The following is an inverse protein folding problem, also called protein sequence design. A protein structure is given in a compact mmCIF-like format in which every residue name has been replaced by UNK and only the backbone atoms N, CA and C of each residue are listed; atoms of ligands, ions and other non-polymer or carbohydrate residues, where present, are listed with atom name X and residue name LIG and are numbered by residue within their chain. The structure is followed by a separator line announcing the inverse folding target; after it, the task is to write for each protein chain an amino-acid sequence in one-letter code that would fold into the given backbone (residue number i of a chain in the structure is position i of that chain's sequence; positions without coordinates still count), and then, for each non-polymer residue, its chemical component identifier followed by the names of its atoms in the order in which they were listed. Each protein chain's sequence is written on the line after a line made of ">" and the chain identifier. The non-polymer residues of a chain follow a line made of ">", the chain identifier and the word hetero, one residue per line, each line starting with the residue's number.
data_IF_447161180801
#
_entry.id   IF_447161180801
#
_cell.length_a   1.000
_cell.length_b   1.000
_cell.length_c   1.000
_cell.angle_alpha   90.00
_cell.angle_beta   90.00
_cell.angle_gamma   90.00
#
_symmetry.space_group_name_H-M   'P 1'
#
loop_
_entity.id
_entity.type
_entity.pdbx_description
1 polymer ?
#
# COMPACT_ATOMS: atom_id res chain seq x y z
N UNK A 1 -6.24 15.07 -7.45
CA UNK A 1 -5.36 14.88 -6.41
C UNK A 1 -5.71 13.38 -5.88
N UNK A 2 -4.56 12.70 -5.11
CA UNK A 2 -4.27 11.49 -4.59
C UNK A 2 -5.47 11.62 -3.43
N UNK A 3 -6.14 10.78 -2.62
CA UNK A 3 -6.73 10.99 -1.43
C UNK A 3 -6.62 10.01 -0.60
N UNK A 4 -6.60 10.29 0.59
CA UNK A 4 -6.29 9.35 1.92
C UNK A 4 -5.06 8.28 1.43
N UNK A 5 -3.88 9.15 1.37
CA UNK A 5 -2.70 8.12 0.92
C UNK A 5 -2.28 8.02 2.40
N UNK A 6 -2.10 7.87 3.77
CA UNK A 6 -2.01 7.48 4.90
C UNK A 6 -3.20 6.58 4.99
N UNK A 7 -4.16 6.19 4.70
CA UNK A 7 -5.17 5.49 5.57
C UNK A 7 -6.20 5.44 6.44
N UNK A 8 -6.04 6.94 6.90
CA UNK A 8 -6.30 7.51 7.81
C UNK A 8 -7.90 7.12 7.73
N UNK A 9 -9.31 7.09 6.99
CA UNK A 9 -10.60 7.02 6.67
C UNK A 9 -10.58 6.11 5.75
N UNK A 10 -11.59 4.96 6.94
CA UNK A 10 -12.31 5.14 7.69
C UNK A 10 -11.38 4.80 9.05
N UNK A 11 -11.34 5.46 10.20
CA UNK A 11 -10.70 4.74 11.24
C UNK A 11 -10.97 3.56 11.79
N UNK A 12 -10.24 2.81 12.24
CA UNK A 12 -9.93 1.27 12.73
C UNK A 12 -10.90 1.30 14.00
N UNK A 13 -10.85 2.32 15.25
CA UNK A 13 -11.68 2.42 15.83
C UNK A 13 -13.13 2.53 15.54
N UNK A 14 -13.74 3.12 14.70
CA UNK A 14 -14.66 3.62 14.05
C UNK A 14 -15.66 2.33 13.17
N UNK A 15 -15.32 1.80 12.59
CA UNK A 15 -15.71 0.73 11.63
C UNK A 15 -15.64 -0.84 11.93
N UNK A 16 -16.04 -1.13 12.86
CA UNK A 16 -16.14 -2.85 13.43
C UNK A 16 -14.61 -3.31 13.47
N UNK A 17 -14.10 -3.03 14.34
CA UNK A 17 -12.96 -3.56 14.81
C UNK A 17 -12.36 -5.15 14.72
N UNK A 18 -11.87 -5.57 13.84
CA UNK A 18 -11.01 -7.01 13.83
C UNK A 18 -10.15 -7.03 14.87
N UNK A 19 -10.10 -8.05 15.41
CA UNK A 19 -9.03 -8.56 16.24
C UNK A 19 -8.09 -9.57 16.25
N UNK A 20 -7.23 -9.59 16.16
CA UNK A 20 -5.93 -11.19 16.15
C UNK A 20 -5.23 -10.80 16.89
N UNK A 21 -5.19 -11.56 17.81
CA UNK A 21 -3.75 -11.46 18.96
C UNK A 21 -3.59 -10.11 19.13
N UNK A 22 -4.28 -9.70 19.61
CA UNK A 22 -4.19 -8.15 20.09
C UNK A 22 -4.21 -6.96 18.90
N UNK A 23 -3.47 -7.28 17.85
CA UNK A 23 -3.84 -6.42 16.61
C UNK A 23 -5.05 -6.14 16.05
N UNK A 24 -5.17 -4.60 16.36
CA UNK A 24 -6.27 -4.40 15.49
C UNK A 24 -6.58 -3.81 14.16
N UNK A 25 -7.15 -4.44 13.45
CA UNK A 25 -7.74 -4.23 12.02
C UNK A 25 -9.11 -3.72 11.78
N UNK A 26 -9.23 -3.27 10.39
CA UNK A 26 -10.84 -3.57 9.79
C UNK A 26 -10.62 -3.93 8.39
N UNK A 27 -11.49 -4.65 7.67
CA UNK A 27 -11.49 -5.04 6.43
C UNK A 27 -12.45 -4.26 5.75
N UNK A 28 -12.48 -3.62 4.64
CA UNK A 28 -12.89 -2.23 4.43
C UNK A 28 -13.77 -2.52 2.69
N UNK A 29 -15.32 -2.40 2.55
CA UNK A 29 -15.64 -3.22 0.70
C UNK A 29 -14.82 -2.07 0.14
N UNK A 30 -14.92 -2.54 -1.34
CA UNK A 30 -14.93 -1.00 -2.63
C UNK A 30 -16.27 -0.14 -2.60
N UNK A 31 -15.74 1.16 -2.23
CA UNK A 31 -16.96 1.78 -2.41
C UNK A 31 -17.64 2.57 -1.23
N UNK A 32 -16.66 2.20 0.06
CA UNK A 32 -17.12 2.40 1.49
C UNK A 32 -16.76 4.25 1.17
N UNK A 33 -17.72 5.43 2.22
CA UNK A 33 -17.32 6.42 2.08
C UNK A 33 -16.26 7.07 2.64
N UNK A 34 -15.24 7.67 2.08
CA UNK A 34 -14.16 8.43 2.51
C UNK A 34 -13.06 7.42 2.13
N UNK A 35 -13.14 6.14 2.12
CA UNK A 35 -11.95 5.37 1.71
C UNK A 35 -11.33 6.16 0.49
N UNK A 36 -11.71 6.12 -0.21
CA UNK A 36 -11.25 6.34 -2.08
C UNK A 36 -10.37 5.09 -2.65
N UNK A 37 -10.10 4.32 -2.29
CA UNK A 37 -9.55 3.48 -2.57
C UNK A 37 -10.42 2.36 -2.88
N UNK A 38 -9.40 1.16 -4.00
CA UNK A 38 -10.65 0.36 -4.88
C UNK A 38 -8.95 -0.85 -4.51
N UNK A 39 -9.76 -2.20 -4.54
CA UNK A 39 -8.68 -3.16 -4.81
C UNK A 39 -9.16 -3.96 -5.62
N UNK A 40 -8.57 -5.32 -6.00
CA UNK A 40 -8.43 -6.32 -7.12
C UNK A 40 -8.36 -7.63 -5.89
N UNK A 41 -8.73 -7.18 -4.78
CA UNK A 41 -8.13 -8.48 -4.20
C UNK A 41 -9.93 -9.32 -4.06
N UNK A 42 -9.98 -10.26 -3.79
CA UNK A 42 -11.22 -10.97 -3.90
C UNK A 42 -11.47 -11.99 -2.47
N UNK A 43 -10.56 -12.26 -1.70
CA UNK A 43 -10.50 -12.76 -1.19
C UNK A 43 -11.12 -13.14 0.54
N UNK A 44 -11.19 -14.08 1.23
CA UNK A 44 -12.10 -14.07 2.14
C UNK A 44 -11.96 -12.90 3.65
N UNK A 45 -13.14 -12.68 3.83
CA UNK A 45 -13.36 -12.26 5.12
C UNK A 45 -12.90 -12.97 6.04
N UNK A 46 -11.71 -11.96 6.92
CA UNK A 46 -11.31 -12.63 8.45
C UNK A 46 -12.48 -12.91 9.16
N UNK A 47 -12.40 -14.17 9.83
CA UNK A 47 -13.34 -14.40 10.68
C UNK A 47 -14.38 -14.98 10.54
N UNK A 48 -15.16 -15.09 8.90
CA UNK A 48 -16.37 -15.31 8.59
C UNK A 48 -16.50 -16.37 7.68
N UNK A 49 -15.35 -16.53 7.34
CA UNK A 49 -15.15 -18.08 6.39
C UNK A 49 -15.85 -17.86 4.74
N UNK A 50 -16.79 -16.38 4.94
CA UNK A 50 -17.56 -16.05 3.75
C UNK A 50 -16.37 -15.32 2.63
N UNK A 51 -16.32 -16.10 1.50
CA UNK A 51 -15.94 -15.28 0.52
C UNK A 51 -16.41 -13.97 0.06
N UNK A 52 -15.75 -12.70 0.32
CA UNK A 52 -16.61 -11.60 0.03
C UNK A 52 -15.49 -10.87 -1.41
N UNK A 53 -16.15 -10.22 -2.18
CA UNK A 53 -15.54 -9.31 -3.47
C UNK A 53 -15.01 -7.73 -2.32
N UNK A 54 -13.64 -7.75 -2.91
CA UNK A 54 -13.04 -6.47 -2.68
C UNK A 54 -12.95 -6.01 -1.24
N UNK A 55 -12.16 -6.42 -0.54
CA UNK A 55 -12.14 -5.31 0.94
C UNK A 55 -10.50 -5.13 1.07
N UNK A 56 -9.89 -4.45 1.24
CA UNK A 56 -9.10 -3.87 1.60
C UNK A 56 -8.45 -3.45 3.24
N UNK A 57 -7.44 -4.12 3.40
CA UNK A 57 -7.03 -4.32 5.45
C UNK A 57 -6.38 -3.33 5.84
N UNK A 58 -6.87 -2.33 6.79
CA UNK A 58 -6.22 -0.85 7.46
C UNK A 58 -6.05 -1.14 8.71
N UNK A 59 -4.83 -1.44 9.25
CA UNK A 59 -4.37 -1.73 10.32
C UNK A 59 -4.10 -0.39 11.01
N UNK A 60 -4.58 -0.56 12.75
CA UNK A 60 -3.94 0.38 14.12
C UNK A 60 -2.79 0.22 13.95
N UNK A 61 -2.00 1.35 13.32
CA UNK A 61 -0.38 1.35 13.57
C UNK A 61 0.09 0.94 15.10
N UNK A 62 -0.75 1.48 16.03
CA UNK A 62 -0.87 1.58 17.72
C UNK A 62 -0.39 0.38 18.02
N UNK A 63 -1.19 -0.36 17.54
CA UNK A 63 -1.27 -2.21 17.77
C UNK A 63 -0.93 -2.98 17.00
N UNK A 64 0.07 -2.79 15.69
CA UNK A 64 0.70 -3.47 14.81
C UNK A 64 1.88 -4.73 15.06
N UNK A 65 2.41 -4.00 16.33
CA UNK A 65 3.39 -4.99 16.92
C UNK A 65 3.36 -5.85 17.98
N UNK A 66 2.26 -4.86 18.89
CA UNK A 66 1.61 -6.49 19.71
C UNK A 66 0.99 -7.48 19.41
N UNK A 67 1.24 -8.92 19.14
CA UNK A 67 0.18 -9.59 18.96
C UNK A 67 0.62 -10.56 20.11
N UNK A 68 1.30 -10.34 21.29
CA UNK A 68 1.72 -11.53 21.68
C UNK A 68 0.78 -11.45 23.02
N UNK A 69 0.20 -13.02 23.10
CA UNK A 69 0.47 -13.99 24.58
C UNK A 69 2.05 -14.14 24.90
N UNK A 70 2.27 -14.40 26.00
CA UNK A 70 3.47 -15.28 26.29
C UNK A 70 4.12 -16.81 25.76
N UNK A 71 2.64 -17.02 25.04
CA UNK A 71 2.78 -18.20 24.44
C UNK A 71 2.98 -17.69 22.39
N UNK A 72 3.31 -16.73 22.22
CA UNK A 72 3.16 -16.47 20.78
C UNK A 72 4.20 -15.12 20.60
N UNK A 73 5.19 -15.28 20.48
CA UNK A 73 6.43 -14.12 20.68
C UNK A 73 6.40 -12.90 19.30
N UNK A 74 5.68 -13.94 18.20
CA UNK A 74 5.93 -12.71 16.94
C UNK A 74 4.84 -11.97 17.13
N UNK A 75 5.08 -10.59 16.46
CA UNK A 75 4.21 -9.31 16.04
C UNK A 75 3.35 -9.73 15.17
N UNK A 76 1.94 -9.15 14.96
CA UNK A 76 0.69 -9.43 13.78
C UNK A 76 1.31 -9.45 12.51
N UNK A 77 1.71 -7.78 12.53
CA UNK A 77 2.25 -6.46 11.50
C UNK A 77 3.92 -6.72 11.19
N UNK A 78 4.89 -7.00 12.80
CA UNK A 78 5.98 -6.64 12.87
C UNK A 78 6.62 -5.02 12.11
N UNK A 79 5.56 -4.26 12.38
CA UNK A 79 6.20 -3.09 12.20
C UNK A 79 5.41 -2.09 13.67
N UNK A 80 5.86 -1.30 14.22
CA UNK A 80 5.84 -0.62 15.67
C UNK A 80 4.91 0.62 15.46
N UNK A 81 4.81 1.31 14.55
CA UNK A 81 3.72 2.15 14.37
C UNK A 81 3.90 2.49 12.66
N UNK A 82 2.61 3.02 12.02
CA UNK A 82 2.10 3.58 10.98
C UNK A 82 3.65 4.64 10.27
N UNK A 83 3.92 4.95 9.06
CA UNK A 83 4.69 5.69 8.79
C UNK A 83 4.10 7.11 8.45
N UNK A 84 3.16 7.54 8.23
CA UNK A 84 2.17 8.59 8.48
C UNK A 84 0.78 8.24 9.42
N UNK A 85 0.69 9.12 10.50
CA UNK A 85 -0.61 9.09 10.88
C UNK A 85 -0.79 7.98 11.88
N UNK A 86 -1.99 7.23 12.01
CA UNK A 86 -1.90 5.96 13.05
C UNK A 86 -2.19 4.94 12.26
N UNK A 87 -2.42 4.62 11.18
CA UNK A 87 -2.93 3.82 10.59
C UNK A 87 -1.81 3.53 8.79
N UNK A 88 -2.30 1.94 8.37
CA UNK A 88 -1.17 1.70 7.23
C UNK A 88 -2.46 0.48 6.60
N UNK A 89 -2.50 0.82 5.46
CA UNK A 89 -3.04 -0.75 4.77
C UNK A 89 -1.95 -1.63 3.91
N UNK A 90 -2.55 -2.74 4.12
CA UNK A 90 -1.88 -4.02 3.64
C UNK A 90 -2.61 -5.01 2.46
N UNK A 91 -1.74 -5.25 1.59
CA UNK A 91 -1.94 -5.54 -0.17
C UNK A 91 -2.33 -6.64 -0.68
N UNK A 92 -1.78 -7.36 0.61
CA UNK A 92 -2.19 -9.44 0.54
C UNK A 92 -3.55 -8.92 1.54
N UNK A 93 -4.56 -8.77 1.31
CA UNK A 93 -6.05 -8.97 2.46
C UNK A 93 -6.36 -10.62 2.11
N UNK A 94 -5.93 -11.16 2.56
CA UNK A 94 -6.33 -12.60 2.10
C UNK A 94 -5.69 -13.55 0.66
N UNK A 95 -5.71 -12.32 0.26
CA UNK A 95 -5.04 -12.59 -0.93
C UNK A 95 -4.11 -12.13 -1.49
N UNK A 96 -3.02 -11.87 -2.75
CA UNK A 96 -2.24 -10.69 -3.60
C UNK A 96 -3.22 -10.38 -3.93
N UNK A 97 -3.27 -8.77 -3.76
CA UNK A 97 -4.47 -7.81 -4.37
C UNK A 97 -3.35 -6.52 -5.00
N UNK A 98 -4.30 -5.33 -5.84
CA UNK A 98 -3.82 -4.25 -5.84
C UNK A 98 -4.23 -3.13 -5.35
N UNK A 99 -4.17 -1.83 -4.48
CA UNK A 99 -4.77 -0.59 -4.26
C UNK A 99 -4.67 0.21 -5.53
N UNK A 100 -5.45 0.61 -5.53
CA UNK A 100 -5.37 1.49 -6.61
C UNK A 100 -6.62 3.06 -6.24
N UNK A 101 -6.31 4.52 -7.48
CA UNK A 101 -7.10 5.13 -7.63
C UNK A 101 -6.92 6.09 -8.46
N UNK A 102 -8.14 6.19 -9.21
CA UNK A 102 -7.83 7.15 -10.75
C UNK A 102 -8.15 8.96 -10.58
N UNK A 103 -6.85 9.42 -10.78
CA UNK A 103 -6.84 10.79 -10.84
C UNK A 103 -6.66 11.47 -11.99
N UNK A 104 -7.45 12.73 -11.91
CA UNK A 104 -8.07 13.50 -12.97
C UNK A 104 -6.51 14.11 -13.34
N UNK A 105 -5.89 13.85 -14.64
CA UNK A 105 -4.48 14.40 -14.80
C UNK A 105 -4.23 15.60 -16.04
N UNK A 106 -3.21 16.16 -16.44
CA UNK A 106 -3.43 17.49 -17.43
C UNK A 106 -2.28 16.47 -18.39
N UNK A 107 -2.10 16.03 -19.60
CA UNK A 107 -1.34 15.56 -20.75
C UNK A 107 -0.01 16.33 -20.53
N UNK A 108 1.34 15.39 -20.39
CA UNK A 108 2.42 16.47 -20.71
C UNK A 108 2.73 16.87 -18.95
N UNK A 109 2.05 16.76 -18.17
CA UNK A 109 2.50 16.83 -16.52
C UNK A 109 3.45 15.97 -16.26
N UNK A 110 4.41 16.68 -15.50
CA UNK A 110 5.28 15.81 -14.62
C UNK A 110 4.85 15.39 -13.77
N UNK A 111 4.71 14.08 -12.99
CA UNK A 111 3.94 13.91 -11.73
C UNK A 111 4.79 13.24 -10.93
N UNK A 112 4.93 13.39 -9.63
CA UNK A 112 5.56 12.81 -8.75
C UNK A 112 5.04 11.85 -7.86
N UNK A 113 5.36 10.80 -8.00
CA UNK A 113 4.59 9.54 -6.79
C UNK A 113 5.61 9.42 -5.55
N UNK A 114 5.24 8.70 -4.24
CA UNK A 114 6.16 8.76 -3.15
C UNK A 114 4.99 7.61 -2.24
N UNK A 115 5.42 6.77 -1.96
CA UNK A 115 5.06 5.76 -0.66
C UNK A 115 6.00 5.41 0.50
N UNK A 116 5.44 4.74 1.22
CA UNK A 116 6.19 4.06 2.58
C UNK A 116 5.66 2.73 2.10
N UNK A 117 6.87 1.61 2.07
CA UNK A 117 6.32 0.55 1.86
C UNK A 117 7.90 -0.30 3.21
N UNK A 118 6.78 -1.52 3.72
CA UNK A 118 8.03 -2.80 4.39
C UNK A 118 6.94 -3.69 4.44
N UNK A 119 7.95 -4.43 4.19
CA UNK A 119 7.23 -6.50 4.83
C UNK A 119 7.42 -6.93 6.30
N UNK A 120 5.82 -7.60 5.82
CA UNK A 120 5.54 -8.08 7.22
C UNK A 120 5.88 -9.16 7.90
N UNK A 121 6.50 -10.03 7.37
CA UNK A 121 7.06 -11.26 7.99
C UNK A 121 8.56 -11.52 7.36
N UNK A 122 8.91 -10.63 6.51
CA UNK A 122 10.91 -10.78 5.98
C UNK A 122 10.90 -9.82 5.13
N UNK A 123 11.03 -10.38 4.12
CA UNK A 123 11.38 -9.34 2.64
C UNK A 123 9.76 -9.71 1.66
N UNK A 124 8.88 -8.68 1.42
CA UNK A 124 7.66 -8.57 0.41
C UNK A 124 8.50 -7.52 -0.86
N UNK A 125 7.79 -7.94 -1.71
CA UNK A 125 7.61 -7.48 -3.12
C UNK A 125 6.58 -6.63 -3.88
N UNK A 126 6.15 -5.40 -3.97
CA UNK A 126 5.23 -5.03 -4.32
C UNK A 126 6.06 -4.11 -5.84
N UNK A 127 5.16 -3.76 -6.69
CA UNK A 127 5.08 -2.71 -7.82
C UNK A 127 4.20 -2.04 -7.80
N UNK A 128 5.18 -0.52 -8.66
CA UNK A 128 4.25 0.59 -9.07
C UNK A 128 3.77 0.66 -10.19
N UNK A 129 2.63 0.27 -10.54
CA UNK A 129 1.93 0.58 -11.76
C UNK A 129 1.53 1.79 -11.90
N UNK A 130 1.58 2.63 -12.95
CA UNK A 130 0.66 4.19 -13.70
C UNK A 130 0.27 3.77 -15.04
N UNK A 131 -1.02 3.73 -15.18
CA UNK A 131 -1.37 3.79 -16.78
C UNK A 131 -2.98 4.66 -16.79
N UNK A 132 -3.13 4.99 -18.16
CA UNK A 132 -5.08 5.29 -18.24
C UNK A 132 -5.81 4.10 -17.84
N UNK A 133 -6.86 4.55 -17.81
CA UNK A 133 -8.22 3.36 -17.11
C UNK A 133 -8.38 2.22 -17.99
N UNK A 134 -8.08 2.80 -19.88
CA UNK A 134 -8.57 2.44 -20.52
C UNK A 134 -7.89 0.59 -20.69
N UNK A 135 -6.03 0.74 -20.33
CA UNK A 135 -5.80 -0.33 -20.59
C UNK A 135 -5.65 -1.34 -19.64
N UNK A 136 -6.74 -1.09 -18.84
CA UNK A 136 -6.62 -2.06 -17.40
C UNK A 136 -8.33 -2.37 -17.45
N UNK A 137 -8.83 -3.84 -17.64
CA UNK A 137 -10.44 -4.46 -17.95
C UNK A 137 -10.60 -3.97 -15.83
N UNK A 138 -12.10 -3.86 -15.25
CA UNK A 138 -12.62 -4.01 -14.11
C UNK A 138 -11.99 -5.58 -13.61
N UNK A 139 -11.84 -6.91 -14.64
CA UNK A 139 -11.34 -7.92 -13.69
C UNK A 139 -10.22 -8.14 -14.13
N UNK A 140 -9.28 -7.19 -14.30
CA UNK A 140 -7.43 -7.51 -14.13
C UNK A 140 -7.02 -7.52 -12.76
N UNK A 141 -6.65 -8.60 -12.57
CA UNK A 141 -5.56 -8.26 -11.00
C UNK A 141 -3.84 -8.33 -11.27
N UNK A 142 -3.17 -7.66 -11.63
CA UNK A 142 -2.13 -7.71 -12.31
C UNK A 142 -1.23 -8.30 -10.52
N UNK A 143 -1.53 -9.00 -9.42
CA UNK A 143 -1.25 -9.29 -8.59
C UNK A 143 -0.77 -10.92 -8.10
N UNK A 144 0.01 -11.15 -7.70
CA UNK A 144 0.69 -12.27 -7.52
C UNK A 144 1.10 -12.99 -9.05
N UNK A 145 0.75 -14.02 -8.97
CA UNK A 145 1.27 -14.60 -10.17
C UNK A 145 0.39 -14.32 -11.84
N UNK A 146 -0.11 -12.84 -11.48
CA UNK A 146 -0.90 -12.09 -12.71
C UNK A 146 0.10 -10.77 -12.99
N UNK A 147 1.25 -10.76 -11.96
CA UNK A 147 2.01 -9.88 -12.08
C UNK A 147 3.25 -10.13 -13.47
N UNK A 148 3.11 -9.02 -14.19
CA UNK A 148 3.99 -8.97 -15.32
C UNK A 148 5.06 -7.70 -15.29
N UNK A 149 6.35 -7.78 -15.38
CA UNK A 149 7.65 -7.44 -15.02
C UNK A 149 7.97 -6.50 -16.61
N UNK A 150 7.28 -7.03 -17.43
CA UNK A 150 7.80 -6.61 -19.01
C UNK A 150 6.36 -5.57 -19.04
N UNK A 151 5.48 -5.47 -18.41
CA UNK A 151 3.94 -4.27 -18.55
C UNK A 151 5.02 -3.26 -18.91
N UNK A 152 4.96 -2.14 -19.76
CA UNK A 152 5.81 -0.89 -20.25
C UNK A 152 5.14 0.28 -19.28
N UNK A 153 3.86 -0.22 -18.46
CA UNK A 153 3.12 0.79 -17.34
C UNK A 153 3.74 0.60 -15.82
N UNK A 154 4.70 -0.82 -15.57
CA UNK A 154 5.46 -0.71 -14.59
C UNK A 154 6.58 -0.02 -14.38
N UNK A 155 6.46 1.13 -13.16
CA UNK A 155 7.30 2.76 -12.49
C UNK A 155 8.64 2.19 -12.03
N UNK A 156 7.95 0.72 -11.01
CA UNK A 156 8.85 0.53 -10.25
C UNK A 156 8.67 -1.13 -9.71
N UNK A 157 9.59 -1.84 -9.15
CA UNK A 157 9.13 -3.41 -8.37
C UNK A 157 10.52 -2.83 -7.40
N UNK A 158 9.56 -2.48 -6.05
CA UNK A 158 10.05 -2.56 -4.58
C UNK A 158 10.38 -3.80 -3.79
N UNK A 159 11.29 -4.38 -3.28
CA UNK A 159 11.74 -5.17 -2.12
C UNK A 159 12.28 -4.89 -0.87
N UNK A 160 11.25 -5.19 0.27
CA UNK A 160 11.93 -4.14 1.57
C UNK A 160 11.46 -5.18 2.16
N UNK A 161 12.43 -5.16 3.76
CA UNK A 161 12.39 -5.97 5.05
C UNK A 161 11.23 -5.42 5.84
N UNK A 162 10.74 -6.58 6.47
CA UNK A 162 10.20 -6.16 8.04
C UNK A 162 10.99 -4.94 8.80
N UNK A 163 10.22 -4.86 9.57
CA UNK A 163 10.31 -4.24 10.57
C UNK A 163 10.49 -2.32 10.36
N UNK A 164 11.25 -1.69 9.47
CA UNK A 164 10.92 -0.57 9.29
C UNK A 164 10.25 -0.21 8.02
N UNK A 165 10.05 1.41 7.54
CA UNK A 165 8.90 1.94 6.36
C UNK A 165 10.63 2.30 5.61
N UNK A 166 10.66 1.70 4.24
CA UNK A 166 11.21 2.44 4.03
C UNK A 166 10.90 3.18 2.44
N UNK A 167 10.98 4.29 2.34
CA UNK A 167 10.30 5.44 1.36
C UNK A 167 10.79 5.43 -0.26
N UNK A 168 9.85 5.59 -1.15
CA UNK A 168 10.43 5.39 -2.28
C UNK A 168 9.35 6.34 -3.26
N UNK A 169 9.88 6.58 -4.19
CA UNK A 169 9.22 7.43 -4.70
C UNK A 169 9.88 7.61 -6.74
N UNK A 170 9.34 8.33 -7.37
CA UNK A 170 9.71 8.48 -9.07
C UNK A 170 8.71 9.08 -9.28
N UNK A 171 8.88 9.97 -10.62
CA UNK A 171 8.43 10.61 -11.88
C UNK A 171 7.73 9.65 -12.84
N UNK A 172 6.52 10.26 -13.26
CA UNK A 172 5.41 9.82 -14.02
C UNK A 172 5.12 11.09 -15.32
N UNK A 173 5.59 11.20 -16.53
CA UNK A 173 4.84 11.94 -17.08
C UNK A 173 3.54 11.33 -17.61
N UNK A 174 2.90 12.64 -17.99
CA UNK A 174 1.32 11.83 -18.03
C UNK A 174 1.11 12.06 -20.05
N UNK A 175 1.04 10.93 -20.57
CA UNK A 175 0.70 10.75 -22.37
C UNK A 175 0.12 11.37 -22.54
N UNK A 176 0.33 12.13 -24.39
CA UNK A 176 -0.90 12.41 -24.50
C UNK A 176 -2.06 12.34 -24.81
N UNK A 177 -3.19 13.07 -24.33
CA UNK A 177 -4.54 12.54 -24.34
C UNK A 177 -4.82 11.88 -23.23
N UNK A 178 -4.53 11.51 -22.22
CA UNK A 178 -4.46 11.00 -21.06
C UNK A 178 -4.64 12.39 -19.62
N UNK A 179 -6.03 12.45 -19.65
CA UNK A 179 -6.74 12.75 -18.82
C UNK A 179 -7.17 11.94 -17.44
N UNK A 180 -7.16 11.05 -16.95
CA UNK A 180 -6.97 10.50 -16.26
C UNK A 180 -6.27 8.92 -15.88
N UNK A 181 -5.51 9.20 -14.62
CA UNK A 181 -4.18 7.98 -14.39
C UNK A 181 -4.66 7.56 -13.41
N UNK A 182 -4.26 6.25 -13.29
CA UNK A 182 -4.97 5.16 -12.48
C UNK A 182 -3.29 4.51 -11.99
N UNK A 183 -3.61 4.60 -10.86
CA UNK A 183 -2.01 4.22 -9.43
C UNK A 183 -2.46 2.92 -9.22
N UNK A 184 -1.72 1.67 -9.48
CA UNK A 184 -1.87 0.37 -8.48
C UNK A 184 -0.49 0.41 -7.96
N UNK A 185 -0.44 -0.20 -6.49
CA UNK A 185 0.03 -0.63 -5.91
C UNK A 185 -0.01 -2.11 -5.70
N UNK A 186 0.54 -2.91 -6.05
CA UNK A 186 0.70 -4.32 -6.85
C UNK A 186 1.40 -5.35 -5.45
N UNK A 187 0.68 -5.93 -5.02
CA UNK A 187 1.71 -7.22 -4.32
C UNK A 187 1.82 -8.14 -5.48
N UNK A 188 3.57 -8.30 -5.32
CA UNK A 188 4.17 -8.75 -6.48
C UNK A 188 4.48 -10.32 -5.24
N UNK A 189 5.34 -10.11 -4.46
CA UNK A 189 5.37 -11.33 -3.44
C UNK A 189 5.00 -11.63 -2.20
N UNK A 190 5.51 -12.09 -1.31
CA UNK A 190 5.74 -12.23 0.23
C UNK A 190 6.40 -13.09 1.12
N UNK A 191 6.96 -12.75 1.66
CA UNK A 191 8.10 -14.02 2.91
C UNK A 191 7.39 -15.10 2.82
N UNK A 192 8.29 -16.52 2.57
CA UNK A 192 8.06 -17.67 2.78
C UNK A 192 6.58 -18.12 1.00
N UNK A 193 6.50 -16.99 0.40
CA UNK A 193 5.61 -17.36 -0.52
C UNK A 193 4.56 -17.66 -0.02
N UNK A 194 3.78 -16.40 1.31
CA UNK A 194 2.55 -16.22 1.79
C UNK A 194 2.04 -15.51 0.63
N UNK A 195 0.85 -16.12 0.20
CA UNK A 195 -0.33 -15.00 -0.81
C UNK A 195 -1.16 -14.69 0.24
N UNK A 196 -1.79 -14.69 1.60
CA UNK A 196 -2.44 -13.98 2.46
C UNK A 196 -1.84 -12.72 3.02
N UNK A 197 -0.92 -12.46 3.18
CA UNK A 197 -0.41 -11.51 4.62
C UNK A 197 1.14 -11.11 3.76
N UNK A 198 1.22 -10.08 3.63
CA UNK A 198 2.43 -9.40 3.29
C UNK A 198 1.94 -7.22 2.57
N UNK A 199 2.93 -6.96 2.40
CA UNK A 199 3.40 -5.94 1.75
C UNK A 199 2.08 -4.80 2.23
N UNK A 200 2.87 -4.27 3.80
CA UNK A 200 2.67 -3.09 4.20
C UNK A 200 2.47 -1.84 3.41
N UNK A 201 1.52 -0.99 3.09
CA UNK A 201 1.96 0.22 2.52
C UNK A 201 1.30 1.76 2.93
N UNK A 202 2.26 3.07 3.48
CA UNK A 202 1.04 4.03 3.77
C UNK A 202 2.04 4.97 3.07
N UNK A 203 1.43 6.68 3.64
CA UNK A 203 2.10 7.77 2.98
C UNK A 203 2.44 7.89 1.84
N UNK A 204 0.97 7.32 0.98
CA UNK A 204 1.33 7.44 -0.16
C UNK A 204 0.75 8.85 -0.62
N UNK A 205 1.75 9.64 -2.03
CA UNK A 205 1.24 10.84 -2.21
C UNK A 205 1.53 10.49 -3.77
N UNK A 206 0.69 11.69 -4.51
CA UNK A 206 1.01 11.68 -6.12
C UNK A 206 0.61 13.18 -6.90
N UNK A 207 1.34 13.85 -7.39
CA UNK A 207 1.11 14.93 -7.91
C UNK A 207 2.08 16.28 -8.45
N UNK A 208 1.64 17.45 -8.73
CA UNK A 208 2.65 18.10 -9.07
C UNK A 208 3.89 18.52 -7.92
N UNK A 209 3.29 18.88 -6.45
CA UNK A 209 4.05 19.82 -5.74
C UNK A 209 4.23 18.37 -4.49
N UNK A 210 4.76 17.84 -5.02
CA UNK A 210 5.22 16.85 -3.71
C UNK A 210 6.64 17.24 -3.84
N UNK A 211 6.72 17.10 -2.23
CA UNK A 211 8.31 17.39 -1.88
C UNK A 211 9.14 16.48 -2.30
N UNK A 212 9.85 16.74 -2.88
CA UNK A 212 11.14 15.95 -2.97
C UNK A 212 11.49 15.17 -1.91
N UNK A 213 12.05 14.05 -1.89
CA UNK A 213 12.15 13.44 -1.13
C UNK A 213 13.22 14.26 0.17
N UNK A 214 12.33 13.72 1.34
CA UNK A 214 12.88 14.33 2.74
C UNK A 214 14.56 14.45 2.74
N UNK A 215 15.08 15.67 2.97
CA UNK A 215 16.06 15.84 2.05
C UNK A 215 17.02 14.92 3.08
N UNK A 216 17.64 13.91 2.46
CA UNK A 216 18.81 13.47 3.67
C UNK A 216 19.15 14.24 4.53
N UNK A 217 19.20 14.39 5.76
CA UNK A 217 20.08 14.86 6.86
C UNK A 217 21.46 14.57 7.01
N UNK A 218 22.01 15.02 6.12
CA UNK A 218 23.58 14.61 5.75
C UNK A 218 24.51 15.35 6.83
N UNK A 219 24.76 14.48 7.83
CA UNK A 219 25.55 15.25 9.03
C UNK A 219 26.69 16.18 8.25
N UNK A 220 26.33 17.21 8.67
CA UNK A 220 27.44 18.66 8.26
C UNK A 220 28.60 17.99 8.99
N UNK A 221 29.59 17.85 8.71
CA UNK A 221 30.83 17.60 9.52
C UNK A 221 31.65 18.89 8.78
N UNK A 222 31.48 19.96 9.88
CA UNK A 222 32.71 20.89 9.56
C UNK A 222 33.90 20.38 10.47
N UNK A 223 34.36 20.09 9.46
CA UNK A 223 36.04 20.05 9.68
C UNK A 223 36.39 21.57 9.96
N UNK A 224 36.70 22.32 11.01
CA UNK A 224 37.48 22.93 11.22
C UNK A 224 39.16 23.18 11.03
N UNK A 225 39.34 24.01 10.15
CA UNK A 225 40.96 23.80 9.40
C UNK A 225 41.82 25.18 11.01
#
# INVERSE_FOLDING_TARGET
>A
KLQNGSFETPKVSDAGTLTYKNAHFIQVANGTNDLYWKTTAKGAYFGSGTQRDYYIEIADGSRSYYGNTVNDPKPVYNISSAAQGNQFAELNCEEPGALYQDVLTEPGTVLHWGLEHAGRWGTDTMAVIISDTKSMSSDWNPAGSGFDQSNPDVQAVLSDKTGKWTYHYGDYTVPAGQYVTRFYFVAVAAANGNLSNGNLLDNISFGKDLPNPPAKTGNLIITKQ
#
